data_IF_162089955619
#
_entry.id   IF_162089955619
#
_cell.length_a   1.000
_cell.length_b   1.000
_cell.length_c   1.000
_cell.angle_alpha   90.00
_cell.angle_beta   90.00
_cell.angle_gamma   90.00
#
_symmetry.space_group_name_H-M   'P 1'
#
loop_
_entity.id
_entity.type
_entity.pdbx_description
1 polymer ?
#
# COMPACT_ATOMS: atom_id res chain seq x y z
N UNK A 1 0.66 38.00 -31.40
CA UNK A 1 0.32 38.63 -29.95
C UNK A 1 -0.72 39.24 -30.43
N UNK A 2 -1.89 39.23 -29.75
CA UNK A 2 -2.88 39.99 -28.76
C UNK A 2 -2.95 39.08 -27.46
N UNK A 3 -2.09 39.43 -26.16
CA UNK A 3 -2.69 38.94 -25.11
C UNK A 3 -3.98 39.75 -25.09
N UNK A 4 -4.91 39.08 -23.86
CA UNK A 4 -5.99 39.93 -22.76
C UNK A 4 -7.36 39.26 -22.98
N UNK A 5 -7.80 38.52 -22.17
CA UNK A 5 -8.07 38.61 -20.64
C UNK A 5 -9.03 37.81 -20.15
N UNK A 6 -8.49 37.67 -18.61
CA UNK A 6 -8.72 36.71 -17.64
C UNK A 6 -10.63 36.62 -17.55
N UNK A 7 -11.29 35.56 -17.11
CA UNK A 7 -12.41 35.55 -17.31
C UNK A 7 -12.54 35.43 -15.33
N UNK A 8 -12.82 36.22 -15.00
CA UNK A 8 -12.74 36.44 -13.74
C UNK A 8 -14.37 36.26 -13.23
N UNK A 9 -14.52 34.61 -12.88
CA UNK A 9 -16.31 34.05 -12.60
C UNK A 9 -16.32 34.68 -11.22
N UNK A 10 -17.12 35.92 -11.38
CA UNK A 10 -17.78 36.59 -10.22
C UNK A 10 -18.72 35.99 -9.82
N UNK A 11 -18.60 34.83 -8.65
CA UNK A 11 -19.53 34.53 -8.10
C UNK A 11 -20.65 35.52 -7.28
N UNK A 12 -22.00 35.41 -7.96
CA UNK A 12 -22.77 36.40 -7.53
C UNK A 12 -23.66 35.65 -5.96
N UNK A 13 -23.33 36.87 -4.83
CA UNK A 13 -23.69 36.30 -3.31
C UNK A 13 -25.36 36.74 -3.85
N UNK A 14 -26.31 35.55 -3.49
CA UNK A 14 -27.66 35.29 -3.23
C UNK A 14 -27.71 35.37 -1.72
N UNK A 15 -28.00 37.01 -1.48
CA UNK A 15 -28.49 37.09 -0.04
C UNK A 15 -29.91 37.19 0.00
N UNK A 16 -30.41 36.35 0.47
CA UNK A 16 -31.82 36.25 1.18
C UNK A 16 -31.84 36.11 2.62
N UNK A 17 -32.12 37.15 3.20
CA UNK A 17 -32.57 37.42 4.62
C UNK A 17 -33.81 37.30 4.76
N UNK A 18 -34.57 36.70 5.56
CA UNK A 18 -35.31 37.21 6.80
C UNK A 18 -35.99 36.24 7.62
N UNK A 19 -35.40 34.77 8.46
CA UNK A 19 -35.90 34.69 10.21
C UNK A 19 -37.20 35.12 10.89
N UNK A 20 -37.36 34.53 11.94
CA UNK A 20 -36.57 33.62 12.69
C UNK A 20 -37.93 32.57 13.71
N UNK A 21 -37.70 31.11 13.62
CA UNK A 21 -38.11 30.78 15.01
C UNK A 21 -38.00 29.29 14.84
N UNK A 22 -36.75 28.86 16.36
CA UNK A 22 -36.48 27.76 16.33
C UNK A 22 -34.99 26.76 16.49
N UNK A 23 -34.33 27.22 17.34
CA UNK A 23 -33.14 26.29 17.93
C UNK A 23 -33.07 25.02 17.67
N UNK A 24 -31.91 24.49 16.75
CA UNK A 24 -30.96 23.43 17.03
C UNK A 24 -31.04 23.29 15.50
N UNK A 25 -29.17 23.98 15.40
CA UNK A 25 -28.38 23.59 14.81
C UNK A 25 -27.47 22.34 15.58
N UNK A 26 -27.78 21.22 14.47
CA UNK A 26 -26.71 19.76 14.51
C UNK A 26 -27.63 19.04 13.57
N UNK A 27 -27.35 19.25 12.48
CA UNK A 27 -26.42 17.64 11.63
C UNK A 27 -26.17 17.82 10.11
N UNK A 28 -26.13 18.99 9.48
CA UNK A 28 -25.82 18.89 8.09
C UNK A 28 -24.38 18.72 7.76
N UNK A 29 -23.62 18.76 8.56
CA UNK A 29 -21.93 18.21 8.84
C UNK A 29 -21.24 17.07 8.76
N UNK A 30 -22.66 16.07 9.77
CA UNK A 30 -21.67 14.79 10.35
C UNK A 30 -22.23 13.58 9.85
N UNK A 31 -23.19 13.65 8.21
CA UNK A 31 -23.27 12.52 7.13
C UNK A 31 -22.22 12.28 6.36
N UNK A 32 -21.08 13.17 6.59
CA UNK A 32 -20.18 12.99 5.32
C UNK A 32 -19.10 12.08 5.89
N UNK A 33 -18.49 12.05 7.42
CA UNK A 33 -17.88 11.10 7.98
C UNK A 33 -17.92 9.56 8.59
N UNK A 34 -19.68 9.22 8.27
CA UNK A 34 -19.92 8.01 8.47
C UNK A 34 -20.16 7.37 7.17
N UNK A 35 -20.31 8.24 6.27
CA UNK A 35 -20.24 7.72 4.64
C UNK A 35 -19.19 7.36 4.24
N UNK A 36 -18.09 8.39 4.31
CA UNK A 36 -16.32 8.34 4.18
C UNK A 36 -16.32 7.40 4.99
N UNK A 37 -16.27 6.51 6.14
CA UNK A 37 -15.90 5.45 6.56
C UNK A 37 -16.57 4.58 6.14
N UNK A 38 -17.68 4.00 5.42
CA UNK A 38 -18.70 3.25 4.76
C UNK A 38 -17.73 3.05 2.98
N UNK A 39 -17.31 4.62 3.16
CA UNK A 39 -16.46 4.09 0.93
C UNK A 39 -15.02 3.99 1.48
N UNK A 40 -14.46 3.96 2.33
CA UNK A 40 -12.90 3.93 2.75
C UNK A 40 -12.87 2.15 3.06
N UNK A 41 -13.65 1.29 3.62
CA UNK A 41 -13.58 0.27 3.68
C UNK A 41 -13.91 -0.79 2.41
N UNK A 42 -14.06 -0.71 1.19
CA UNK A 42 -14.08 -1.72 0.34
C UNK A 42 -12.86 -3.08 0.62
N UNK A 43 -13.27 -3.93 1.35
CA UNK A 43 -12.00 -4.74 0.73
C UNK A 43 -11.87 -5.45 -0.23
N UNK A 44 -10.63 -5.31 -0.57
CA UNK A 44 -10.13 -5.61 -1.94
C UNK A 44 -9.98 -6.96 -2.15
N UNK A 45 -10.58 -6.57 -3.41
CA UNK A 45 -10.46 -8.77 -3.69
C UNK A 45 -9.55 -9.29 -3.31
N UNK A 46 -9.12 -10.62 -2.97
CA UNK A 46 -8.30 -11.30 -3.33
C UNK A 46 -7.43 -10.87 -4.36
N UNK A 47 -7.60 -10.55 -5.36
CA UNK A 47 -7.34 -10.51 -7.14
C UNK A 47 -6.47 -9.12 -6.62
N UNK A 48 -7.35 -7.79 -6.74
CA UNK A 48 -6.82 -6.82 -6.38
C UNK A 48 -5.20 -6.73 -5.33
N UNK A 49 -5.79 -7.23 -4.37
CA UNK A 49 -4.05 -7.21 -3.18
C UNK A 49 -3.24 -8.60 -3.84
N UNK A 50 -3.94 -9.10 -4.62
CA UNK A 50 -2.27 -10.14 -5.40
C UNK A 50 -1.84 -9.45 -6.39
N UNK A 51 -2.47 -8.28 -7.29
CA UNK A 51 -2.01 -7.36 -8.08
C UNK A 51 -1.21 -6.47 -7.70
N UNK A 52 -1.33 -5.78 -5.97
CA UNK A 52 -0.81 -4.93 -5.49
C UNK A 52 0.59 -5.59 -4.91
N UNK A 53 0.30 -7.11 -4.01
CA UNK A 53 1.69 -7.59 -3.87
C UNK A 53 2.80 -8.14 -5.61
N UNK A 54 2.03 -7.79 -6.70
CA UNK A 54 3.14 -7.93 -7.56
C UNK A 54 4.13 -6.51 -8.20
N UNK A 55 3.30 -5.61 -7.91
CA UNK A 55 3.21 -4.17 -8.35
C UNK A 55 4.29 -3.58 -6.72
N UNK A 56 4.32 -4.08 -6.05
CA UNK A 56 5.26 -4.21 -4.50
C UNK A 56 6.74 -4.58 -5.01
N UNK A 57 6.51 -5.94 -5.51
CA UNK A 57 7.50 -6.68 -5.98
C UNK A 57 8.77 -5.80 -7.08
N UNK A 58 7.54 -5.62 -8.15
CA UNK A 58 8.06 -4.88 -9.79
C UNK A 58 8.80 -3.16 -8.69
N UNK A 59 8.09 -2.55 -7.84
CA UNK A 59 8.47 -1.40 -7.14
C UNK A 59 9.66 -1.51 -6.35
N UNK A 60 9.93 -3.18 -5.32
CA UNK A 60 11.27 -3.06 -5.30
C UNK A 60 12.47 -3.18 -6.25
N UNK A 61 12.14 -4.27 -7.02
CA UNK A 61 13.10 -4.19 -8.06
C UNK A 61 13.56 -3.31 -8.86
N UNK A 62 12.55 -2.13 -9.11
CA UNK A 62 13.16 -1.01 -9.68
C UNK A 62 13.99 -0.15 -8.76
N UNK A 63 13.69 -0.08 -7.70
CA UNK A 63 14.43 0.89 -6.44
C UNK A 63 15.93 0.32 -6.33
N UNK A 64 15.93 -0.81 -6.07
CA UNK A 64 17.28 -1.50 -6.56
C UNK A 64 18.04 -1.62 -7.96
N UNK A 65 17.36 -1.86 -8.82
CA UNK A 65 18.00 -1.46 -10.50
C UNK A 65 18.63 -0.11 -10.02
N UNK A 66 18.10 0.95 -9.83
CA UNK A 66 19.43 2.23 -9.58
C UNK A 66 20.71 2.17 -9.30
N UNK A 67 21.15 0.81 -8.48
CA UNK A 67 22.32 0.51 -8.15
C UNK A 67 23.27 -0.19 -9.38
N UNK A 68 22.32 -0.79 -10.17
CA UNK A 68 22.77 -1.28 -11.86
C UNK A 68 23.09 -3.17 -11.19
N UNK A 69 22.30 -3.13 -10.57
CA UNK A 69 22.35 -4.77 -10.29
C UNK A 69 21.82 -5.56 -11.04
N UNK A 70 22.62 -6.53 -11.47
CA UNK A 70 22.13 -7.52 -12.46
C UNK A 70 20.83 -8.06 -12.31
N UNK A 71 20.23 -8.25 -13.42
CA UNK A 71 18.44 -9.11 -13.14
C UNK A 71 18.46 -10.03 -12.32
N UNK A 72 19.49 -11.38 -12.52
CA UNK A 72 19.65 -12.46 -12.07
C UNK A 72 20.02 -11.88 -10.10
N UNK A 73 20.20 -10.62 -10.26
CA UNK A 73 20.59 -10.62 -8.38
C UNK A 73 19.34 -10.09 -8.01
N UNK A 74 18.64 -9.37 -8.82
CA UNK A 74 17.35 -8.74 -8.45
C UNK A 74 16.42 -9.71 -8.36
N UNK A 75 16.74 -10.73 -9.41
CA UNK A 75 15.28 -11.99 -8.90
C UNK A 75 15.80 -12.87 -7.51
N UNK A 76 16.91 -12.99 -7.40
CA UNK A 76 17.57 -13.69 -6.28
C UNK A 76 17.52 -12.65 -4.75
N UNK A 77 16.62 -11.64 -4.70
CA UNK A 77 16.73 -10.28 -3.49
C UNK A 77 15.21 -11.03 -3.24
N UNK A 78 14.45 -10.94 -4.76
CA UNK A 78 12.92 -11.18 -4.38
C UNK A 78 12.48 -12.70 -4.11
N UNK A 79 13.40 -13.74 -4.48
CA UNK A 79 12.93 -14.99 -4.17
C UNK A 79 12.45 -15.36 -3.10
N UNK A 80 13.16 -15.01 -2.19
CA UNK A 80 13.02 -15.86 -0.90
C UNK A 80 11.47 -15.34 -0.47
N UNK A 81 11.00 -14.14 -0.62
CA UNK A 81 9.62 -13.65 -0.26
C UNK A 81 8.70 -14.20 -1.09
N UNK A 82 8.82 -14.09 -2.03
CA UNK A 82 7.62 -14.96 -3.21
C UNK A 82 7.89 -16.76 -2.59
N UNK A 83 9.12 -17.24 -2.03
CA UNK A 83 8.79 -18.28 -1.77
C UNK A 83 8.22 -18.67 -0.56
N UNK A 84 7.95 -18.05 0.28
CA UNK A 84 7.28 -18.09 1.97
C UNK A 84 6.31 -17.66 1.75
N UNK A 85 5.61 -16.71 0.73
CA UNK A 85 3.81 -16.01 0.47
C UNK A 85 3.46 -17.29 -0.04
N UNK A 86 4.20 -18.09 -0.99
CA UNK A 86 3.81 -19.07 -1.61
C UNK A 86 3.38 -20.42 -0.93
N UNK A 87 4.49 -20.51 0.07
CA UNK A 87 4.53 -21.73 0.79
C UNK A 87 3.28 -21.66 1.68
N UNK A 88 2.66 -20.79 2.33
CA UNK A 88 2.18 -20.62 3.17
C UNK A 88 0.75 -19.58 2.73
N UNK A 89 0.57 -19.72 1.44
CA UNK A 89 -1.05 -19.36 0.65
C UNK A 89 -0.96 -17.56 1.27
N UNK A 90 -0.13 -16.84 1.47
CA UNK A 90 -0.45 -15.47 2.09
C UNK A 90 0.04 -14.50 1.50
N UNK A 91 -0.21 -13.36 1.56
CA UNK A 91 0.05 -11.99 1.27
C UNK A 91 1.16 -11.36 1.98
N UNK A 92 2.44 -10.73 1.61
CA UNK A 92 3.19 -10.96 2.63
C UNK A 92 2.83 -9.72 3.51
N UNK A 93 1.78 -8.95 4.10
CA UNK A 93 1.01 -8.26 5.30
C UNK A 93 0.48 -9.32 5.94
N UNK A 94 0.15 -10.32 5.88
CA UNK A 94 -0.08 -11.64 6.09
C UNK A 94 0.97 -12.00 7.19
N UNK A 95 1.71 -12.23 6.17
CA UNK A 95 3.23 -13.07 7.29
C UNK A 95 3.30 -12.97 8.79
N UNK A 96 3.40 -13.68 9.12
CA UNK A 96 3.68 -13.61 11.30
C UNK A 96 4.71 -14.34 11.36
N UNK A 97 5.62 -13.63 12.36
CA UNK A 97 7.34 -14.22 12.73
C UNK A 97 6.79 -15.65 13.18
N UNK A 98 5.86 -16.51 14.18
CA UNK A 98 5.69 -18.11 13.99
C UNK A 98 5.39 -18.72 12.02
N UNK A 99 5.31 -18.02 10.97
CA UNK A 99 5.21 -18.62 9.75
C UNK A 99 6.42 -18.64 9.38
N UNK A 100 7.22 -17.58 9.36
CA UNK A 100 8.76 -17.86 9.08
C UNK A 100 9.86 -18.61 9.76
N UNK A 101 9.22 -19.07 11.10
CA UNK A 101 9.96 -19.66 12.33
C UNK A 101 10.19 -21.12 11.52
N UNK A 102 8.44 -21.52 11.20
CA UNK A 102 8.28 -23.18 10.46
C UNK A 102 8.67 -23.49 9.31
N UNK A 103 8.53 -22.17 8.38
CA UNK A 103 9.24 -22.43 7.49
C UNK A 103 10.71 -22.87 7.32
N UNK A 104 11.43 -22.31 7.68
CA UNK A 104 12.62 -22.36 8.17
C UNK A 104 13.06 -23.68 9.13
N UNK A 105 12.07 -24.12 9.85
CA UNK A 105 12.31 -25.68 10.58
C UNK A 105 11.79 -26.75 9.77
N UNK A 106 11.18 -26.58 8.68
CA UNK A 106 10.68 -27.44 7.53
C UNK A 106 11.21 -27.53 6.54
N UNK A 107 10.41 -27.14 5.16
CA UNK A 107 10.63 -26.73 3.65
C UNK A 107 12.00 -26.00 3.41
N UNK A 108 12.05 -24.84 4.38
CA UNK A 108 13.51 -23.92 3.64
C UNK A 108 14.49 -24.19 4.56
N UNK A 109 14.52 -25.32 5.38
CA UNK A 109 15.95 -26.04 6.01
C UNK A 109 16.68 -25.67 5.31
N UNK A 110 18.01 -25.39 5.84
CA UNK A 110 19.15 -25.30 4.91
C UNK A 110 20.55 -25.11 5.82
N UNK A 111 21.30 -25.03 5.30
CA UNK A 111 22.97 -24.37 5.61
C UNK A 111 22.70 -23.12 6.52
N UNK A 112 23.21 -23.00 7.39
CA UNK A 112 22.83 -21.72 8.58
C UNK A 112 23.84 -20.34 7.81
N UNK A 113 24.01 -20.29 6.80
CA UNK A 113 24.84 -19.26 6.24
C UNK A 113 23.38 -19.11 4.96
N UNK A 114 22.69 -19.85 4.66
CA UNK A 114 22.15 -19.39 3.48
C UNK A 114 20.61 -19.16 4.00
N UNK A 115 20.13 -19.43 5.16
CA UNK A 115 19.09 -19.20 5.92
C UNK A 115 18.89 -18.07 6.52
N UNK A 116 20.01 -17.35 6.59
CA UNK A 116 20.58 -16.31 7.43
C UNK A 116 20.52 -14.91 6.13
N UNK A 117 20.99 -15.10 5.13
CA UNK A 117 20.93 -14.71 4.05
C UNK A 117 19.37 -14.39 3.08
N UNK A 118 18.75 -15.54 3.35
CA UNK A 118 17.31 -15.59 2.82
C UNK A 118 16.20 -14.34 3.85
N UNK A 119 16.89 -14.49 5.24
CA UNK A 119 16.13 -13.64 6.12
C UNK A 119 16.60 -12.13 5.99
N UNK A 120 17.78 -11.78 5.87
CA UNK A 120 18.68 -10.54 5.28
C UNK A 120 17.28 -10.19 4.22
N UNK A 121 17.41 -11.04 2.99
CA UNK A 121 16.92 -10.71 1.93
C UNK A 121 14.96 -10.45 2.31
N UNK A 122 14.45 -11.09 2.47
CA UNK A 122 13.12 -10.88 3.41
C UNK A 122 13.33 -9.41 4.19
N UNK A 123 14.24 -9.41 5.27
CA UNK A 123 14.03 -8.59 6.25
C UNK A 123 14.53 -6.71 4.91
N UNK A 124 15.04 -6.39 4.18
CA UNK A 124 15.30 -5.75 3.37
C UNK A 124 13.77 -5.21 2.67
N UNK A 125 13.14 -6.22 2.53
CA UNK A 125 11.95 -6.49 1.70
C UNK A 125 10.89 -5.75 1.88
N UNK A 126 11.00 -5.75 3.92
CA UNK A 126 9.81 -5.52 4.57
C UNK A 126 10.06 -4.10 4.76
N UNK A 127 11.54 -3.82 4.70
CA UNK A 127 12.12 -2.52 5.84
C UNK A 127 11.82 -1.27 4.30
N UNK A 128 11.78 -1.91 3.26
CA UNK A 128 11.50 -0.85 1.93
C UNK A 128 9.47 -0.49 1.94
N UNK A 129 8.89 -1.71 2.36
CA UNK A 129 7.80 -1.71 2.39
C UNK A 129 7.55 -0.67 3.39
N UNK A 130 7.87 -0.20 4.62
CA UNK A 130 7.71 0.35 5.70
C UNK A 130 7.89 2.03 5.02
N UNK A 131 9.18 1.90 4.23
CA UNK A 131 9.71 3.60 3.95
C UNK A 131 8.48 4.05 2.79
N UNK A 132 8.17 3.15 2.11
CA UNK A 132 7.01 3.55 0.78
C UNK A 132 5.79 4.19 1.12
#
# INVERSE_FOLDING_TARGET
MPVVDSETHRFTLISGRDTPSGTAGQEEGLADVLTLKRRGFHPWSRDAEEALYQDTLAEYCWARDVAGLAATTLNQLVQPVIEICTFHGVLPWELSSRMLDQYFAGRGKRAHSTVRKKITSIDRYFAFLEQR
#
